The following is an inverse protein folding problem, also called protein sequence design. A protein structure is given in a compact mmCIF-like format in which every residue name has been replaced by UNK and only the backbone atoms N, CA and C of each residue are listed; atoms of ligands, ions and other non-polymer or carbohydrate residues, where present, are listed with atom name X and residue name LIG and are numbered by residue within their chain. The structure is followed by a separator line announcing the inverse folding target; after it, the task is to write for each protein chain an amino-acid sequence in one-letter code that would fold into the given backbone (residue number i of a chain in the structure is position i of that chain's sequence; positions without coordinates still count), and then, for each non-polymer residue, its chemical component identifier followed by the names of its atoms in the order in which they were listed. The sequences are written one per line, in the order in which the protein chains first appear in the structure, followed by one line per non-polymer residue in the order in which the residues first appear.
data_IF_842584326664
#
_entry.id   IF_842584326664
#
_cell.length_a   1.000
_cell.length_b   1.000
_cell.length_c   1.000
_cell.angle_alpha   90.00
_cell.angle_beta   90.00
_cell.angle_gamma   90.00
#
_symmetry.space_group_name_H-M   'P 1'
#
loop_
_entity.id
_entity.type
_entity.pdbx_description
1 polymer ?
#
# COMPACT_ATOMS: atom_id res chain seq x y z
N UNK A 1 -10.53 18.32 21.77
CA UNK A 1 -9.52 18.42 20.02
C UNK A 1 -8.04 18.94 20.74
N UNK A 2 -7.47 17.74 20.40
CA UNK A 2 -6.13 17.61 20.68
C UNK A 2 -5.40 17.62 19.10
N UNK A 3 -5.16 18.78 19.18
CA UNK A 3 -4.14 18.92 17.67
C UNK A 3 -3.37 17.88 17.68
N UNK A 4 -3.41 16.96 16.53
CA UNK A 4 -2.46 15.48 16.33
C UNK A 4 -1.84 15.85 15.00
N UNK A 5 -1.44 17.02 14.54
CA UNK A 5 -0.62 17.88 13.21
C UNK A 5 0.42 18.14 14.13
N UNK A 6 1.20 18.08 15.02
CA UNK A 6 2.47 18.58 15.68
C UNK A 6 3.40 17.22 16.14
N UNK A 7 2.94 16.39 15.21
CA UNK A 7 4.20 15.47 15.87
C UNK A 7 5.36 15.89 15.30
N UNK A 8 6.37 16.48 15.79
CA UNK A 8 7.83 16.49 15.17
C UNK A 8 8.41 15.88 14.29
N UNK A 9 8.07 16.07 12.89
CA UNK A 9 9.55 15.64 12.06
C UNK A 9 10.63 15.84 12.70
N UNK A 10 11.56 14.81 13.11
CA UNK A 10 13.22 15.12 13.47
C UNK A 10 13.48 15.88 12.46
N UNK A 11 14.53 17.13 12.93
CA UNK A 11 15.19 17.88 12.01
C UNK A 11 15.98 17.44 11.21
N UNK A 12 16.32 16.52 10.88
CA UNK A 12 17.35 15.48 10.22
C UNK A 12 16.79 14.48 9.51
N UNK A 13 15.08 14.56 9.06
CA UNK A 13 14.33 13.46 8.66
C UNK A 13 14.08 14.02 7.04
N UNK A 14 15.56 14.38 6.20
CA UNK A 14 15.14 14.28 4.74
C UNK A 14 14.19 12.77 4.07
N UNK A 15 12.47 13.45 3.55
CA UNK A 15 11.70 12.99 2.91
C UNK A 15 12.30 11.60 2.01
N UNK A 16 13.26 11.86 0.66
CA UNK A 16 13.80 11.78 0.23
C UNK A 16 15.32 11.04 0.05
N UNK A 17 15.61 11.24 1.12
CA UNK A 17 17.39 11.41 1.04
C UNK A 17 17.85 9.53 1.32
N UNK A 18 16.80 8.90 1.38
CA UNK A 18 16.93 7.39 0.91
C UNK A 18 17.17 7.17 -0.14
N UNK A 19 16.64 7.59 -1.26
CA UNK A 19 16.71 6.71 -2.51
C UNK A 19 17.77 6.45 -3.06
N UNK A 20 18.57 6.96 -2.84
CA UNK A 20 20.32 6.78 -3.38
C UNK A 20 20.14 5.36 -2.85
N UNK A 21 20.26 5.17 -1.06
CA UNK A 21 20.58 4.07 -0.74
C UNK A 21 19.61 2.76 -1.68
N UNK A 22 18.44 3.13 -1.69
CA UNK A 22 17.51 2.43 -2.63
C UNK A 22 17.44 2.02 -3.94
N UNK A 23 18.59 3.07 -4.76
CA UNK A 23 19.22 2.97 -5.72
C UNK A 23 20.19 1.63 -5.62
N UNK A 24 21.01 1.90 -4.87
CA UNK A 24 22.35 1.15 -4.46
C UNK A 24 22.13 -0.55 -3.90
N UNK A 25 20.96 -0.75 -3.01
CA UNK A 25 20.50 -2.04 -2.65
C UNK A 25 20.29 -2.98 -3.99
N UNK A 26 19.52 -2.42 -4.72
CA UNK A 26 18.73 -2.94 -5.50
C UNK A 26 19.41 -3.04 -7.39
N UNK A 27 20.31 -2.15 -7.46
CA UNK A 27 21.14 -2.05 -8.80
C UNK A 27 20.54 -1.18 -9.66
N UNK A 28 19.10 -0.76 -9.33
CA UNK A 28 18.42 -0.10 -10.25
C UNK A 28 18.90 1.19 -10.79
N UNK A 29 18.61 1.92 -12.00
CA UNK A 29 18.90 2.74 -13.05
C UNK A 29 18.52 4.25 -11.95
N UNK A 30 19.37 5.24 -11.61
CA UNK A 30 18.23 6.38 -10.98
C UNK A 30 17.55 6.75 -12.40
N UNK A 31 15.97 6.80 -12.33
CA UNK A 31 15.57 7.40 -13.46
C UNK A 31 15.52 9.10 -13.57
N UNK A 32 14.91 9.67 -14.42
CA UNK A 32 15.14 11.19 -14.35
C UNK A 32 13.78 11.84 -14.03
N UNK A 33 12.99 10.64 -13.16
CA UNK A 33 11.90 10.91 -12.29
C UNK A 33 12.02 11.62 -10.90
N UNK A 34 11.76 12.87 -10.66
CA UNK A 34 11.49 13.54 -9.29
C UNK A 34 10.61 13.41 -8.90
N UNK A 35 10.86 12.63 -7.29
CA UNK A 35 9.90 12.71 -6.46
C UNK A 35 9.17 14.27 -5.37
N UNK A 36 7.90 14.15 -5.42
CA UNK A 36 7.68 15.11 -4.94
C UNK A 36 6.28 15.23 -3.80
N UNK A 37 6.04 15.84 -2.79
CA UNK A 37 5.24 15.40 -2.01
C UNK A 37 4.00 16.42 -2.94
N UNK A 38 2.45 16.15 -2.52
CA UNK A 38 1.57 16.89 -3.18
C UNK A 38 0.39 16.44 -2.08
N UNK A 39 -0.67 17.33 -1.71
CA UNK A 39 -1.60 17.22 -1.32
C UNK A 39 -2.97 17.35 -2.31
N UNK A 40 -3.87 16.87 -1.91
CA UNK A 40 -5.19 16.73 -2.71
C UNK A 40 -6.48 16.86 -1.97
N UNK A 41 -7.19 17.50 -1.99
CA UNK A 41 -8.69 18.11 -1.27
C UNK A 41 -9.32 16.76 -1.93
N UNK A 42 -9.75 15.96 -1.64
CA UNK A 42 -11.30 14.79 -1.97
C UNK A 42 -12.46 15.14 -1.56
N UNK A 43 -12.73 16.43 -0.57
CA UNK A 43 -13.92 16.28 -0.03
C UNK A 43 -13.51 17.72 1.13
N UNK A 44 -14.17 18.42 1.34
CA UNK A 44 -14.20 19.94 2.13
C UNK A 44 -13.04 19.40 3.42
N UNK A 45 -12.07 19.77 3.59
CA UNK A 45 -11.28 19.25 4.55
C UNK A 45 -10.59 18.70 4.60
N UNK A 46 -10.91 17.37 3.53
CA UNK A 46 -9.87 15.75 3.90
C UNK A 46 -9.05 15.79 2.53
N UNK A 47 -7.78 16.24 3.00
CA UNK A 47 -6.63 16.52 2.21
C UNK A 47 -5.80 15.34 2.11
N UNK A 48 -5.97 14.08 1.56
CA UNK A 48 -5.02 13.08 0.71
C UNK A 48 -3.47 13.54 0.16
N UNK A 49 -2.61 13.20 0.75
CA UNK A 49 -1.23 12.98 0.95
C UNK A 49 -0.77 12.34 -0.27
N UNK A 50 0.30 12.49 -1.57
CA UNK A 50 1.13 11.57 -2.19
C UNK A 50 1.93 12.18 -2.40
N UNK A 51 2.91 11.08 -3.21
CA UNK A 51 4.21 11.13 -3.52
C UNK A 51 3.99 11.17 -5.20
N UNK A 52 4.25 12.07 -6.05
CA UNK A 52 4.49 12.37 -7.22
C UNK A 52 5.34 11.83 -7.89
N UNK A 53 5.94 11.32 -8.74
CA UNK A 53 7.14 10.83 -9.62
C UNK A 53 6.72 11.65 -11.36
N UNK A 54 7.72 12.20 -11.17
CA UNK A 54 7.32 13.05 -12.99
C UNK A 54 6.56 13.70 -12.73
N UNK A 55 6.10 14.02 -14.04
CA UNK A 55 4.77 14.70 -14.54
C UNK A 55 4.00 13.70 -15.33
N UNK A 56 2.54 13.72 -15.33
CA UNK A 56 1.44 13.13 -15.61
C UNK A 56 1.33 11.40 -15.31
N UNK A 57 1.18 11.39 -14.09
CA UNK A 57 1.49 9.65 -13.87
C UNK A 57 0.42 8.91 -14.38
N UNK A 58 1.58 7.36 -15.22
CA UNK A 58 0.79 7.00 -16.02
C UNK A 58 0.35 5.45 -15.16
N UNK A 59 0.47 5.82 -13.96
CA UNK A 59 0.30 4.47 -13.02
C UNK A 59 0.15 5.23 -11.47
N UNK A 60 -1.02 4.21 -10.72
CA UNK A 60 -1.61 4.44 -9.42
C UNK A 60 -1.36 3.06 -8.44
N UNK A 61 0.00 3.61 -7.53
CA UNK A 61 -0.06 2.80 -6.31
C UNK A 61 -0.90 3.12 -5.11
N UNK A 62 -1.22 2.20 -4.80
CA UNK A 62 -2.09 2.04 -3.24
C UNK A 62 -1.84 1.18 -2.14
N UNK A 63 -1.19 1.66 -0.95
CA UNK A 63 -0.43 0.67 -0.34
C UNK A 63 -1.29 -0.24 0.73
N UNK A 64 -0.86 -0.97 1.79
CA UNK A 64 -1.69 -1.77 2.25
C UNK A 64 -1.74 -1.14 3.97
N UNK A 65 -2.62 -1.61 4.75
CA UNK A 65 -2.97 -1.06 6.15
C UNK A 65 -1.40 -1.22 7.29
N UNK A 66 -1.45 0.00 7.55
CA UNK A 66 -0.41 0.27 8.48
C UNK A 66 0.88 0.85 7.40
N UNK A 67 1.07 0.86 6.44
CA UNK A 67 2.15 1.32 5.30
C UNK A 67 1.68 2.71 5.18
N UNK A 68 3.13 3.91 4.26
CA UNK A 68 2.36 4.71 3.34
C UNK A 68 2.74 4.78 1.55
N UNK A 69 3.01 5.82 1.32
CA UNK A 69 3.36 5.74 0.22
C UNK A 69 4.67 5.42 -0.47
N UNK A 70 5.61 5.52 0.57
CA UNK A 70 6.79 5.53 0.65
C UNK A 70 7.01 3.36 0.40
N UNK A 71 6.32 2.95 0.47
CA UNK A 71 6.56 1.28 0.09
C UNK A 71 6.29 1.04 -1.21
N UNK A 72 6.09 2.10 -1.88
CA UNK A 72 6.52 2.12 -3.55
C UNK A 72 7.56 2.41 -4.04
N UNK A 73 8.55 3.06 -3.88
CA UNK A 73 9.72 3.68 -3.58
C UNK A 73 10.65 2.80 -4.76
N UNK A 74 10.86 1.94 -4.09
CA UNK A 74 12.01 1.30 -4.95
C UNK A 74 11.00 0.68 -6.09
N UNK A 75 9.76 0.04 -6.11
CA UNK A 75 9.25 -0.23 -7.29
C UNK A 75 8.37 0.97 -8.62
N UNK A 76 9.10 2.11 -8.01
CA UNK A 76 8.80 2.86 -8.60
C UNK A 76 10.12 3.32 -9.66
N UNK A 77 11.24 3.35 -8.89
CA UNK A 77 12.59 3.16 -9.34
C UNK A 77 12.77 2.60 -10.25
N UNK A 78 13.00 1.11 -10.14
CA UNK A 78 12.69 0.05 -10.93
C UNK A 78 11.81 0.42 -12.62
N UNK A 79 10.80 0.69 -11.77
CA UNK A 79 9.82 0.34 -12.99
C UNK A 79 10.08 1.69 -14.54
N UNK A 80 10.49 2.81 -13.79
CA UNK A 80 11.05 4.49 -14.27
C UNK A 80 9.64 4.94 -14.71
N UNK A 81 8.96 5.02 -14.84
CA UNK A 81 7.61 5.43 -15.36
C UNK A 81 6.98 6.47 -14.20
N UNK A 82 6.40 7.55 -14.97
CA UNK A 82 5.58 8.77 -14.04
C UNK A 82 4.65 7.81 -13.43
N UNK A 83 4.64 8.25 -11.76
CA UNK A 83 3.59 7.56 -10.96
C UNK A 83 3.51 8.82 -9.60
N UNK A 84 2.36 8.13 -9.29
CA UNK A 84 1.32 8.68 -7.86
C UNK A 84 1.25 8.10 -7.02
N UNK A 85 1.86 7.79 -6.01
CA UNK A 85 1.76 6.60 -4.76
C UNK A 85 0.78 7.51 -3.63
N UNK A 86 -0.49 7.28 -3.35
CA UNK A 86 -0.70 8.22 -2.07
C UNK A 86 -0.76 7.45 -0.80
N UNK A 87 -1.11 8.38 0.36
CA UNK A 87 -0.96 7.78 1.52
C UNK A 87 -2.71 7.87 1.60
N UNK A 88 -2.97 6.62 1.94
CA UNK A 88 -4.16 6.24 2.41
C UNK A 88 -4.73 7.48 3.61
N UNK A 89 -6.56 7.37 3.70
CA UNK A 89 -6.71 8.06 5.11
C UNK A 89 -6.44 7.30 6.20
N UNK A 90 -5.93 8.12 7.00
CA UNK A 90 -5.49 7.51 8.30
C UNK A 90 -4.31 6.84 8.74
N UNK A 91 -3.62 7.43 7.47
CA UNK A 91 -1.94 6.80 6.76
C UNK A 91 -0.72 7.86 6.75
N UNK A 92 -0.01 7.60 6.87
CA UNK A 92 1.22 8.95 6.62
C UNK A 92 0.88 10.41 6.72
N UNK A 93 0.91 11.12 5.57
CA UNK A 93 0.49 12.38 5.75
C UNK A 93 -0.83 13.18 5.40
N UNK A 94 -1.80 11.98 5.24
CA UNK A 94 -3.21 12.05 5.03
C UNK A 94 -4.03 12.49 6.05
N UNK A 95 -5.07 12.82 5.87
CA UNK A 95 -6.03 13.20 6.91
C UNK A 95 -6.80 12.17 7.84
N UNK A 96 -6.98 12.09 8.92
CA UNK A 96 -7.81 10.68 9.43
C UNK A 96 -9.55 10.93 9.85
N UNK A 97 -9.69 10.11 9.71
CA UNK A 97 -11.36 10.47 9.48
C UNK A 97 -11.85 9.63 11.13
N UNK A 98 -12.81 10.96 11.43
CA UNK A 98 -13.81 11.18 12.69
C UNK A 98 -14.13 9.62 12.96
N UNK A 99 -15.33 8.83 12.17
CA UNK A 99 -15.58 7.95 12.23
C UNK A 99 -14.76 6.13 12.08
N UNK A 100 -13.39 6.71 11.84
CA UNK A 100 -12.55 5.81 11.64
C UNK A 100 -12.31 4.81 10.97
N UNK A 101 -13.52 4.93 9.54
CA UNK A 101 -14.10 3.73 8.89
C UNK A 101 -12.73 3.99 7.41
N UNK A 102 -11.38 3.13 8.04
CA UNK A 102 -10.73 3.16 6.86
C UNK A 102 -11.00 1.63 5.63
N UNK A 103 -11.86 1.30 5.77
CA UNK A 103 -12.55 0.14 4.78
C UNK A 103 -12.00 0.48 3.50
N UNK A 104 -12.18 -0.49 2.85
CA UNK A 104 -12.33 -0.59 1.06
C UNK A 104 -12.81 0.62 0.56
N UNK A 105 -14.42 0.53 1.20
CA UNK A 105 -15.11 1.51 0.18
C UNK A 105 -15.18 3.04 0.36
N UNK A 106 -14.54 3.31 1.74
CA UNK A 106 -14.20 5.10 2.05
C UNK A 106 -12.89 4.97 1.11
N UNK A 107 -11.96 4.24 1.35
CA UNK A 107 -10.62 4.68 0.75
C UNK A 107 -10.94 4.92 -0.86
N UNK A 108 -11.94 3.80 -1.35
CA UNK A 108 -12.25 4.39 -2.90
C UNK A 108 -13.13 5.23 -2.88
N UNK A 109 -13.91 5.67 -2.35
CA UNK A 109 -14.25 7.40 -2.24
C UNK A 109 -13.35 8.52 -2.20
N UNK A 110 -12.50 8.01 -1.44
CA UNK A 110 -10.91 9.23 -1.08
C UNK A 110 -10.08 9.17 -2.34
N UNK A 111 -9.64 8.08 -2.79
CA UNK A 111 -8.51 7.75 -3.35
C UNK A 111 -9.21 7.92 -4.25
N UNK A 112 -10.72 7.26 -5.40
CA UNK A 112 -11.09 7.79 -6.82
C UNK A 112 -10.90 8.97 -6.65
N UNK A 113 -11.64 10.32 -5.92
CA UNK A 113 -11.33 11.22 -6.03
C UNK A 113 -9.88 12.04 -6.28
N UNK A 114 -9.34 11.76 -5.80
CA UNK A 114 -7.88 11.95 -5.83
C UNK A 114 -7.24 11.61 -6.80
N UNK A 115 -7.36 10.60 -7.70
CA UNK A 115 -6.98 9.89 -8.92
C UNK A 115 -7.50 10.62 -9.70
N UNK A 116 -8.79 10.71 -9.55
CA UNK A 116 -9.66 11.82 -10.73
C UNK A 116 -8.93 13.41 -11.14
N UNK A 117 -8.27 13.55 -10.23
CA UNK A 117 -7.43 14.70 -10.24
C UNK A 117 -6.08 14.65 -10.38
N UNK A 118 -5.24 13.92 -10.26
CA UNK A 118 -3.81 13.28 -9.91
C UNK A 118 -3.60 12.98 -11.49
N UNK A 119 -4.47 11.93 -11.51
CA UNK A 119 -3.65 11.03 -12.38
C UNK A 119 -5.48 10.25 -13.64
N UNK A 120 -5.71 11.11 -13.75
CA UNK A 120 -7.24 10.56 -14.64
C UNK A 120 -6.86 9.55 -15.74
N UNK A 121 -5.90 9.61 -16.60
CA UNK A 121 -5.40 9.31 -17.30
C UNK A 121 -4.36 7.84 -17.24
N UNK A 122 -4.27 7.54 -16.09
CA UNK A 122 -3.33 6.63 -15.36
C UNK A 122 -3.70 5.33 -16.51
N UNK A 123 -2.87 4.37 -16.55
CA UNK A 123 -3.29 2.91 -17.27
C UNK A 123 -3.18 1.78 -16.42
N UNK A 124 -3.15 1.84 -15.38
CA UNK A 124 -3.70 0.84 -14.27
C UNK A 124 -3.71 1.81 -12.42
N UNK A 125 -4.16 0.86 -11.84
CA UNK A 125 -4.30 0.88 -10.61
C UNK A 125 -3.72 0.00 -9.68
N UNK A 126 -2.84 0.18 -9.14
CA UNK A 126 -2.38 -1.28 -8.20
C UNK A 126 -2.47 -1.24 -6.95
N UNK A 127 -2.47 -2.05 -6.22
CA UNK A 127 -2.65 -2.02 -5.09
C UNK A 127 -2.58 -2.99 -3.71
N UNK A 128 -1.80 -3.08 -2.88
CA UNK A 128 -1.06 -4.16 -2.24
C UNK A 128 -2.83 -4.15 -1.07
N UNK A 129 -2.97 -5.40 -0.29
CA UNK A 129 -3.49 -5.85 0.69
C UNK A 129 -4.86 -5.01 1.05
N UNK A 130 -4.74 -4.12 1.67
CA UNK A 130 -6.14 -2.80 1.84
C UNK A 130 -6.32 -2.09 0.48
N UNK A 131 -4.51 -1.63 -0.03
CA UNK A 131 -5.37 -0.96 -1.48
C UNK A 131 -5.41 -1.91 -2.46
N UNK A 132 -5.33 -3.23 -2.46
CA UNK A 132 -5.70 -4.28 -3.08
C UNK A 132 -6.80 -4.40 -3.41
N UNK A 133 -7.74 -4.34 -2.36
CA UNK A 133 -9.00 -4.76 -1.40
C UNK A 133 -9.87 -2.76 -2.22
N UNK A 134 -8.91 -2.49 -1.98
CA UNK A 134 -10.04 -0.81 -2.35
C UNK A 134 -9.38 -0.88 -4.20
N UNK A 135 -8.91 -1.52 -4.82
CA UNK A 135 -8.59 -1.12 -6.01
C UNK A 135 -9.09 -2.38 -6.66
N UNK A 136 -10.33 -3.22 -5.96
CA UNK A 136 -11.54 -4.46 -6.61
C UNK A 136 -12.46 -3.10 -6.58
N UNK A 137 -12.39 -2.46 -5.35
CA UNK A 137 -13.88 -1.32 -5.46
C UNK A 137 -13.69 -0.72 -6.41
N UNK A 138 -12.30 0.18 -6.70
CA UNK A 138 -12.81 1.15 -7.42
C UNK A 138 -12.83 0.44 -8.81
N UNK A 139 -12.24 -0.51 -9.38
CA UNK A 139 -12.52 -1.18 -10.55
C UNK A 139 -13.54 -1.60 -10.93
N UNK A 140 -15.16 -1.64 -10.03
CA UNK A 140 -16.33 -1.82 -10.11
C UNK A 140 -16.97 -1.16 -10.08
N UNK A 141 -16.53 0.18 -9.55
CA UNK A 141 -17.15 1.59 -9.25
C UNK A 141 -17.07 2.83 -9.93
N UNK A 142 -15.54 2.59 -10.45
CA UNK A 142 -14.78 3.58 -11.53
C UNK A 142 -13.98 3.12 -11.98
N UNK A 143 -14.90 2.62 -13.49
CA UNK A 143 -14.14 1.78 -14.50
C UNK A 143 -13.34 2.91 -15.49
N UNK A 144 -13.64 4.01 -15.41
CA UNK A 144 -13.36 5.29 -15.92
C UNK A 144 -11.66 5.78 -15.33
N UNK A 145 -11.59 5.24 -14.11
CA UNK A 145 -10.20 5.31 -13.64
C UNK A 145 -9.38 4.13 -13.39
N UNK A 146 -9.69 3.39 -13.63
CA UNK A 146 -9.21 1.45 -13.66
C UNK A 146 -9.30 1.18 -15.05
N UNK A 147 -8.53 1.51 -15.97
CA UNK A 147 -8.17 0.85 -16.71
C UNK A 147 -7.57 -0.60 -17.29
N UNK A 148 -6.66 -0.82 -16.19
CA UNK A 148 -6.20 -1.69 -15.79
C UNK A 148 -5.80 -1.79 -13.88
N UNK A 149 -6.56 -3.40 -13.11
CA UNK A 149 -5.99 -3.81 -12.39
C UNK A 149 -4.87 -4.47 -11.58
N UNK A 150 -4.01 -4.11 -11.02
CA UNK A 150 -3.13 -5.14 -10.40
C UNK A 150 -3.31 -5.24 -8.51
N UNK A 151 -3.91 -6.40 -8.40
CA UNK A 151 -4.21 -6.42 -6.90
C UNK A 151 -3.23 -7.49 -6.57
N UNK A 152 -2.07 -7.23 -5.16
CA UNK A 152 -1.11 -7.55 -4.59
C UNK A 152 -1.32 -8.41 -2.91
N UNK A 153 -1.49 -9.46 -3.40
CA UNK A 153 -2.00 -11.05 -2.08
C UNK A 153 -3.10 -10.56 -1.48
N UNK A 154 -4.19 -10.56 -1.97
CA UNK A 154 -5.43 -9.89 -1.16
C UNK A 154 -6.32 -10.60 -1.78
N UNK A 155 -7.67 -11.09 -1.56
CA UNK A 155 -9.07 -11.54 -2.20
C UNK A 155 -9.91 -10.62 -0.88
N UNK A 156 -11.11 -10.89 -1.20
CA UNK A 156 -12.34 -10.54 0.09
C UNK A 156 -12.18 -11.75 0.55
N UNK A 157 -12.12 -13.25 0.81
CA UNK A 157 -11.84 -13.84 1.95
C UNK A 157 -10.89 -13.91 2.89
N UNK A 158 -10.03 -12.59 2.63
CA UNK A 158 -8.79 -12.40 3.58
C UNK A 158 -9.82 -12.24 5.10
N UNK A 159 -10.74 -11.63 5.30
CA UNK A 159 -11.46 -11.67 6.35
C UNK A 159 -12.19 -12.74 7.05
N UNK A 160 -12.10 -13.97 6.44
CA UNK A 160 -13.43 -15.16 6.55
C UNK A 160 -12.81 -15.30 8.39
N UNK A 161 -13.86 -15.13 9.10
CA UNK A 161 -13.49 -15.50 10.54
C UNK A 161 -13.22 -16.75 11.13
N UNK A 162 -13.44 -17.82 9.90
CA UNK A 162 -12.22 -19.37 10.07
C UNK A 162 -11.21 -19.00 10.06
N UNK A 163 -9.98 -18.28 9.31
CA UNK A 163 -9.14 -18.23 9.42
C UNK A 163 -8.27 -17.96 10.61
N UNK A 164 -7.21 -18.43 10.72
CA UNK A 164 -6.55 -18.43 11.82
C UNK A 164 -4.85 -17.47 11.32
N UNK A 165 -4.57 -16.77 11.94
CA UNK A 165 -3.60 -16.25 11.93
C UNK A 165 -2.42 -16.37 12.65
N UNK A 166 -1.26 -16.62 13.00
CA UNK A 166 -0.10 -16.78 13.81
C UNK A 166 -0.03 -15.66 13.71
N UNK A 167 1.45 -14.81 14.30
CA UNK A 167 1.99 -13.69 14.31
C UNK A 167 2.99 -13.62 13.23
N UNK A 168 3.50 -15.09 13.00
CA UNK A 168 4.39 -15.09 11.63
C UNK A 168 3.75 -15.32 10.40
N UNK A 169 2.29 -15.38 10.42
CA UNK A 169 1.41 -15.27 9.09
C UNK A 169 1.28 -13.56 8.68
N UNK A 170 1.05 -13.35 10.02
CA UNK A 170 0.80 -11.38 9.73
C UNK A 170 1.85 -11.06 9.24
N UNK A 171 3.57 -11.09 9.27
CA UNK A 171 4.36 -10.14 9.41
C UNK A 171 4.29 -9.17 10.12
N UNK A 172 4.48 -7.89 9.50
CA UNK A 172 4.42 -6.61 9.87
C UNK A 172 2.91 -5.95 9.64
N UNK A 173 2.16 -6.87 9.23
CA UNK A 173 0.69 -6.81 9.88
C UNK A 173 -0.11 -6.95 11.39
N UNK A 174 1.44 -8.08 12.07
CA UNK A 174 1.16 -8.18 13.44
C UNK A 174 1.38 -6.82 14.27
N UNK A 175 2.13 -6.01 13.96
CA UNK A 175 2.65 -5.06 14.64
C UNK A 175 1.48 -3.63 14.47
N UNK A 176 0.20 -3.86 13.68
CA UNK A 176 -0.75 -2.80 13.66
C UNK A 176 -1.60 -3.44 14.81
N UNK A 177 -1.23 -4.68 15.48
CA UNK A 177 -2.09 -4.89 16.54
C UNK A 177 -1.24 -4.83 18.01
N UNK A 178 -0.56 -4.69 18.12
CA UNK A 178 0.88 -4.29 18.84
C UNK A 178 0.86 -2.75 20.01
N UNK A 179 2.01 -2.90 20.73
CA UNK A 179 1.83 -1.35 21.25
C UNK A 179 2.17 -0.84 19.99
N UNK A 180 1.39 0.55 20.69
CA UNK A 180 0.94 2.13 19.91
C UNK A 180 2.61 3.37 20.11
N UNK A 181 3.21 2.30 20.95
CA UNK A 181 4.35 3.14 21.63
C UNK A 181 5.49 2.10 21.51
N UNK A 182 7.01 2.92 21.33
CA UNK A 182 8.22 2.78 21.60
C UNK A 182 9.06 3.62 22.09
N UNK A 183 10.13 2.70 23.06
CA UNK A 183 11.16 4.17 23.70
C UNK A 183 11.58 4.72 22.69
N UNK A 184 12.35 4.22 21.75
CA UNK A 184 13.29 4.36 21.00
C UNK A 184 13.07 3.82 18.82
N UNK A 185 13.32 4.80 18.45
CA UNK A 185 13.28 4.68 17.09
C UNK A 185 14.31 3.10 16.84
N UNK A 186 14.95 2.58 17.92
CA UNK A 186 15.67 1.24 17.30
C UNK A 186 15.21 -0.01 17.92
N UNK A 187 14.20 0.56 18.85
CA UNK A 187 13.14 -0.57 19.36
C UNK A 187 11.88 -0.81 18.33
N UNK A 188 11.50 0.47 17.56
CA UNK A 188 10.45 -0.01 16.80
C UNK A 188 11.24 -0.52 15.35
N UNK A 189 12.05 0.16 15.01
CA UNK A 189 12.91 -0.91 14.32
C UNK A 189 13.44 -2.48 14.11
N UNK A 190 13.85 -2.57 15.17
CA UNK A 190 14.06 -3.96 15.47
C UNK A 190 12.57 -5.05 15.63
N UNK A 191 11.81 -4.41 15.96
CA UNK A 191 10.35 -5.13 16.06
C UNK A 191 9.53 -5.29 14.40
N UNK A 192 10.05 -4.32 13.81
CA UNK A 192 10.03 -4.62 11.96
C UNK A 192 10.57 -5.57 11.85
N UNK A 193 11.97 -5.59 12.08
CA UNK A 193 13.24 -6.45 11.26
C UNK A 193 12.69 -7.32 12.00
N UNK A 194 12.64 -7.82 13.09
CA UNK A 194 12.22 -9.33 13.31
C UNK A 194 10.98 -10.23 12.65
N UNK A 195 10.08 -9.43 11.75
CA UNK A 195 8.76 -10.01 10.89
C UNK A 195 8.86 -9.44 9.67
N UNK A 196 10.02 -9.58 9.25
CA UNK A 196 10.40 -9.28 7.89
C UNK A 196 11.20 -9.88 7.06
N UNK A 197 11.70 -11.31 7.56
CA UNK A 197 12.50 -12.39 7.37
C UNK A 197 13.14 -12.30 5.50
N UNK A 198 12.56 -11.64 4.74
CA UNK A 198 12.82 -12.14 3.46
C UNK A 198 13.46 -10.41 3.04
N UNK A 199 13.74 -9.01 4.03
CA UNK A 199 14.23 -7.92 3.69
C UNK A 199 15.62 -7.72 4.07
N UNK A 200 16.05 -7.12 3.40
CA UNK A 200 17.47 -6.17 4.59
C UNK A 200 17.46 -5.32 5.87
N UNK A 201 17.95 -5.59 6.84
CA UNK A 201 17.36 -4.65 7.79
C UNK A 201 17.59 -3.39 7.54
N UNK A 202 18.30 -3.09 6.73
CA UNK A 202 18.45 -1.31 6.26
C UNK A 202 17.49 -1.03 5.65
N UNK A 203 16.50 -1.57 4.87
CA UNK A 203 15.45 -1.42 3.88
C UNK A 203 14.35 -1.65 4.88
N UNK A 204 14.55 -2.55 5.85
CA UNK A 204 13.53 -2.58 6.94
C UNK A 204 13.55 -1.17 7.90
N UNK A 205 14.50 -1.09 8.24
CA UNK A 205 14.69 0.83 9.01
C UNK A 205 14.34 1.79 8.38
N UNK A 206 14.68 1.65 6.49
CA UNK A 206 14.27 3.12 6.05
C UNK A 206 12.86 3.22 5.82
N UNK A 207 11.96 1.99 5.64
CA UNK A 207 10.25 1.84 5.51
C UNK A 207 9.87 2.08 7.33
N UNK A 208 10.80 1.66 8.28
CA UNK A 208 10.48 2.48 9.77
C UNK A 208 10.62 4.15 9.91
N UNK A 209 11.57 4.10 9.26
CA UNK A 209 11.73 5.77 9.00
C UNK A 209 10.62 6.93 8.30
N UNK A 210 10.06 5.91 7.27
CA UNK A 210 9.22 7.10 6.75
C UNK A 210 7.92 7.24 7.51
N UNK A 211 7.48 5.59 8.41
CA UNK A 211 6.17 4.98 9.04
C UNK A 211 6.48 6.19 10.17
N UNK A 212 7.12 6.13 10.83
CA UNK A 212 7.72 6.52 12.41
C UNK A 212 7.53 7.95 12.81
N UNK A 213 6.93 8.31 13.77
CA UNK A 213 6.98 9.74 14.00
C UNK A 213 7.06 10.09 15.70
N UNK A 214 8.17 10.88 15.94
CA UNK A 214 8.35 10.75 17.35
C UNK A 214 7.20 12.21 18.32
N UNK A 215 6.77 11.84 19.32
CA UNK A 215 6.37 12.26 20.18
C UNK A 215 6.84 13.17 20.91
N UNK A 216 6.20 14.40 21.63
CA UNK A 216 6.67 15.31 22.65
C UNK A 216 7.27 14.64 23.52
N UNK A 217 6.64 13.32 24.21
CA UNK A 217 6.99 13.26 25.67
C UNK A 217 8.65 12.16 25.10
N UNK A 218 8.78 11.78 23.91
CA UNK A 218 10.67 11.35 23.40
C UNK A 218 9.91 10.41 23.11
N UNK A 219 8.71 9.44 23.04
CA UNK A 219 8.87 8.03 22.74
C UNK A 219 8.04 8.08 20.87
N UNK A 220 8.17 7.18 20.24
CA UNK A 220 8.17 7.26 18.70
C UNK A 220 7.03 6.30 18.83
N UNK A 221 5.95 6.53 17.87
CA UNK A 221 4.11 5.65 17.27
C UNK A 221 4.23 5.89 15.63
N UNK A 222 3.81 4.94 15.13
CA UNK A 222 3.38 4.54 13.80
C UNK A 222 2.68 5.84 13.20
N UNK A 223 2.79 6.19 11.96
CA UNK A 223 2.44 7.55 11.29
C UNK A 223 0.74 6.83 10.81
N UNK A 224 0.36 6.04 11.20
CA UNK A 224 -0.93 5.25 10.77
C UNK A 224 -2.11 5.58 12.04
N UNK A 225 -3.43 5.68 12.18
CA UNK A 225 -4.33 5.53 13.44
C UNK A 225 -4.39 4.27 13.85
N UNK A 226 -3.77 4.38 15.01
CA UNK A 226 -4.17 3.01 15.87
C UNK A 226 -4.96 2.68 16.80
N UNK A 227 -5.64 3.80 16.71
CA UNK A 227 -7.36 3.15 17.45
C UNK A 227 -8.49 2.85 17.18
N UNK A 228 -8.17 1.76 17.58
CA UNK A 228 -8.91 0.54 17.12
C UNK A 228 -10.52 0.71 17.51
N UNK A 229 -10.64 1.29 18.96
CA UNK A 229 -11.79 1.44 19.33
C UNK A 229 -12.69 2.60 18.32
N UNK A 230 -14.25 1.55 18.65
CA UNK A 230 -14.90 2.66 17.49
C UNK A 230 -15.18 2.44 15.86
N UNK A 231 -13.80 1.43 15.35
CA UNK A 231 -13.92 1.17 14.10
C UNK A 231 -14.83 0.37 13.60
N UNK A 232 -15.60 0.85 12.91
CA UNK A 232 -16.02 -0.20 11.68
C UNK A 232 -15.82 -1.46 11.67
N UNK A 233 -16.63 -2.24 11.67
CA UNK A 233 -15.88 -4.13 11.29
C UNK A 233 -16.70 -3.50 9.35
N UNK A 234 -15.73 -4.24 9.05
CA UNK A 234 -15.20 -3.94 7.49
C UNK A 234 -15.55 -5.66 6.80
N UNK A 235 -16.82 -5.67 6.43
CA UNK A 235 -16.77 -7.34 6.15
C UNK A 235 -16.38 -7.69 4.56
N UNK A 236 -14.99 -7.80 4.34
CA UNK A 236 -14.40 -7.92 3.25
C UNK A 236 -15.20 -8.67 2.04
N UNK A 237 -16.09 -9.39 2.40
CA UNK A 237 -16.41 -10.86 1.94
C UNK A 237 -17.46 -10.12 0.95
N UNK A 238 -18.18 -9.18 1.22
CA UNK A 238 -19.06 -8.11 0.31
C UNK A 238 -18.53 -7.43 -1.37
N UNK A 239 -16.57 -7.73 -1.06
CA UNK A 239 -16.35 -7.41 -2.15
C UNK A 239 -16.34 -8.39 -3.32
N UNK A 240 -16.85 -9.54 -2.88
CA UNK A 240 -17.02 -10.83 -3.80
C UNK A 240 -17.98 -10.15 -5.01
N UNK A 241 -19.14 -9.02 -4.56
CA UNK A 241 -19.93 -8.69 -6.11
C UNK A 241 -18.76 -8.16 -6.91
N UNK A 242 -18.08 -7.29 -6.05
CA UNK A 242 -17.17 -6.02 -6.17
C UNK A 242 -16.35 -6.90 -7.28
N UNK A 243 -15.76 -7.54 -7.34
CA UNK A 243 -14.62 -8.59 -8.15
C UNK A 243 -16.04 -8.95 -9.12
N UNK A 244 -16.68 -9.52 -9.58
CA UNK A 244 -17.48 -10.11 -10.54
C UNK A 244 -18.22 -8.88 -11.60
N UNK A 245 -18.13 -7.45 -10.71
CA UNK A 245 -18.72 -6.42 -11.30
C UNK A 245 -17.40 -5.60 -12.35
N UNK A 246 -16.15 -6.36 -12.24
CA UNK A 246 -14.87 -6.15 -12.90
C UNK A 246 -14.55 -6.14 -14.56
N UNK A 247 -14.66 -4.87 -14.64
CA UNK A 247 -14.40 -5.11 -16.06
C UNK A 247 -13.19 -4.67 -16.56
N UNK A 248 -12.35 -4.36 -16.31
CA UNK A 248 -11.06 -4.28 -16.44
C UNK A 248 -10.19 -4.91 -16.60
N UNK A 249 -9.33 -5.30 -17.64
CA UNK A 249 -8.39 -6.45 -17.45
C UNK A 249 -7.86 -6.41 -15.80
N UNK A 250 -7.57 -7.69 -15.23
CA UNK A 250 -7.17 -7.42 -13.60
C UNK A 250 -6.33 -8.70 -13.68
N UNK A 251 -5.33 -8.01 -12.89
CA UNK A 251 -4.07 -9.55 -12.72
C UNK A 251 -4.21 -9.53 -10.91
N UNK A 252 -4.32 -10.39 -10.40
CA UNK A 252 -3.67 -10.86 -9.28
C UNK A 252 -2.32 -11.54 -8.74
N UNK A 253 -1.86 -10.99 -8.10
CA UNK A 253 -0.10 -11.15 -8.06
C UNK A 253 -0.13 -11.52 -5.74
N UNK A 254 0.43 -13.22 -6.21
CA UNK A 254 0.59 -13.70 -4.83
C UNK A 254 2.04 -13.32 -4.50
N UNK A 255 2.07 -13.65 -3.44
CA UNK A 255 3.40 -14.07 -2.29
C UNK A 255 3.67 -15.71 -2.33
N UNK A 256 4.66 -16.27 -2.82
CA UNK A 256 4.62 -18.12 -2.49
C UNK A 256 4.73 -17.81 -1.26
N UNK A 257 5.40 -17.36 -0.51
CA UNK A 257 5.00 -18.02 1.08
C UNK A 257 3.87 -16.87 2.25
N UNK A 258 3.62 -16.03 1.43
CA UNK A 258 1.94 -15.82 2.13
C UNK A 258 0.85 -16.73 2.44
N UNK A 259 0.69 -16.21 3.50
CA UNK A 259 -1.04 -16.95 3.69
C UNK A 259 -2.11 -16.42 3.69
N UNK A 260 -1.98 -15.09 3.08
CA UNK A 260 -3.51 -14.23 2.88
C UNK A 260 -4.10 -14.81 1.76
N UNK A 261 -3.46 -14.75 0.66
CA UNK A 261 -4.37 -15.68 -0.17
C UNK A 261 -4.00 -16.75 -0.36
N UNK A 262 -5.18 -17.72 -0.68
CA UNK A 262 -4.87 -19.13 -0.53
C UNK A 262 -5.42 -20.02 -2.01
N UNK A 263 -4.65 -21.12 -2.04
CA UNK A 263 -5.09 -21.86 -3.55
C UNK A 263 -6.79 -21.03 -3.74
N UNK A 264 -7.71 -21.66 -3.05
CA UNK A 264 -8.98 -21.84 -3.05
C UNK A 264 -9.60 -20.65 -3.35
N UNK A 265 -8.65 -19.70 -2.79
CA UNK A 265 -9.60 -18.10 -2.86
C UNK A 265 -8.77 -17.44 -4.43
N UNK A 266 -7.64 -17.67 -4.78
CA UNK A 266 -7.50 -17.34 -5.98
C UNK A 266 -8.53 -18.33 -7.10
N UNK A 267 -8.70 -19.35 -6.87
CA UNK A 267 -9.98 -20.25 -7.91
C UNK A 267 -11.10 -19.38 -8.09
N UNK A 268 -11.50 -19.31 -6.53
CA UNK A 268 -12.70 -18.57 -6.92
C UNK A 268 -12.81 -16.71 -7.03
N UNK A 269 -12.03 -16.10 -7.38
CA UNK A 269 -11.66 -14.68 -7.24
C UNK A 269 -11.56 -15.17 -9.25
N UNK A 270 -11.19 -16.58 -9.63
CA UNK A 270 -10.73 -16.28 -11.05
C UNK A 270 -11.83 -16.87 -11.45
N UNK A 271 -12.84 -17.94 -10.59
CA UNK A 271 -14.47 -17.88 -11.60
C UNK A 271 -15.38 -17.12 -11.60
N UNK A 272 -14.75 -15.87 -10.45
CA UNK A 272 -15.91 -14.79 -10.87
C UNK A 272 -15.35 -14.02 -12.26
N UNK A 273 -14.03 -13.88 -12.10
CA UNK A 273 -13.85 -12.64 -13.25
C UNK A 273 -12.66 -14.04 -13.92
N UNK A 274 -13.34 -14.41 -15.17
CA UNK A 274 -12.84 -15.52 -15.94
C UNK A 274 -11.94 -14.80 -16.66
N UNK A 275 -11.09 -13.43 -16.82
CA UNK A 275 -10.24 -13.12 -17.52
C UNK A 275 -9.27 -12.46 -16.49
N UNK A 276 -9.21 -13.01 -15.26
CA UNK A 276 -8.14 -12.82 -14.39
C UNK A 276 -6.71 -13.19 -14.63
N UNK A 277 -6.23 -12.67 -15.04
CA UNK A 277 -4.40 -13.24 -14.48
C UNK A 277 -3.86 -13.51 -13.31
N UNK A 278 -3.33 -14.69 -13.17
CA UNK A 278 -2.60 -15.33 -11.17
C UNK A 278 -1.47 -15.44 -11.58
N UNK A 279 -0.90 -14.96 -10.83
CA UNK A 279 0.84 -14.91 -10.87
C UNK A 279 1.42 -15.04 -9.53
N UNK A 280 2.49 -15.90 -8.89
CA UNK A 280 2.93 -16.19 -8.02
C UNK A 280 4.02 -15.86 -8.22
N UNK A 281 5.23 -15.16 -6.91
CA UNK A 281 6.21 -14.74 -6.82
C UNK A 281 6.96 -15.37 -5.85
N UNK A 282 7.58 -16.16 -6.47
CA UNK A 282 8.87 -16.94 -6.01
C UNK A 282 9.44 -16.29 -4.57
N UNK A 283 9.85 -16.98 -3.18
CA UNK A 283 10.29 -16.00 -1.65
C UNK A 283 9.77 -14.44 -1.76
N UNK A 284 8.80 -14.39 -2.37
CA UNK A 284 7.58 -13.10 -1.34
C UNK A 284 6.99 -13.76 -0.44
N UNK A 285 7.08 -12.70 0.72
CA UNK A 285 5.87 -12.61 1.52
C UNK A 285 4.13 -12.02 1.02
N UNK A 286 3.92 -11.84 2.10
CA UNK A 286 2.50 -10.69 1.94
C UNK A 286 3.07 -9.32 1.67
N UNK A 287 3.80 -8.74 1.68
CA UNK A 287 4.50 -7.65 1.11
C UNK A 287 5.87 -7.62 -0.23
N UNK A 288 4.74 -8.29 -1.14
CA UNK A 288 5.48 -8.93 -2.56
C UNK A 288 5.98 -7.55 -3.08
N UNK A 289 5.84 -6.22 -3.10
CA UNK A 289 6.05 -4.75 -3.62
C UNK A 289 7.80 -4.34 -2.44
N UNK A 290 7.69 -4.83 -1.37
CA UNK A 290 9.08 -4.77 -0.60
C UNK A 290 10.25 -6.30 -0.45
N UNK A 291 9.12 -7.23 -0.26
CA UNK A 291 10.18 -8.46 -0.35
C UNK A 291 10.82 -8.49 -2.04
N UNK A 292 9.80 -8.29 -2.96
CA UNK A 292 10.54 -9.16 -4.37
C UNK A 292 10.32 -7.64 -5.72
N UNK A 293 10.82 -6.76 -5.19
CA UNK A 293 9.67 -5.61 -5.98
C UNK A 293 10.14 -5.79 -7.73
N UNK A 294 11.61 -6.32 -7.22
CA UNK A 294 12.02 -6.13 -9.35
C UNK A 294 11.63 -7.28 -10.06
N UNK A 295 10.75 -8.14 -9.48
CA UNK A 295 9.53 -9.00 -9.81
C UNK A 295 8.15 -8.75 -10.16
N UNK A 296 8.17 -7.83 -9.18
CA UNK A 296 6.72 -7.68 -9.13
C UNK A 296 6.67 -6.01 -10.64
N UNK A 297 8.25 -5.30 -10.71
CA UNK A 297 8.30 -4.72 -11.59
C UNK A 297 7.83 -5.58 -12.92
N UNK A 298 8.57 -6.52 -13.14
CA UNK A 298 8.92 -7.20 -14.54
C UNK A 298 7.36 -8.09 -15.00
N UNK A 299 6.27 -8.30 -13.80
CA UNK A 299 5.07 -8.43 -13.77
C UNK A 299 4.20 -7.28 -14.24
N UNK A 300 4.43 -5.98 -13.54
CA UNK A 300 3.59 -4.27 -14.12
C UNK A 300 4.01 -4.39 -15.28
N UNK A 301 5.20 -4.36 -15.58
CA UNK A 301 5.87 -3.97 -17.13
C UNK A 301 5.06 -4.31 -18.21
N UNK A 302 5.36 -6.26 -18.35
CA UNK A 302 4.54 -7.20 -18.93
C UNK A 302 3.13 -6.74 -19.39
N UNK A 303 2.73 -6.82 -17.53
CA UNK A 303 0.76 -6.63 -18.01
C UNK A 303 0.33 -5.12 -18.32
N UNK A 304 0.73 -4.36 -17.31
CA UNK A 304 0.15 -2.98 -17.69
C UNK A 304 1.08 -1.97 -19.17
N UNK A 305 2.30 -1.94 -19.66
CA UNK A 305 2.69 -1.48 -20.49
C UNK A 305 3.23 -2.34 -21.66
N UNK A 306 3.00 -3.74 -21.73
CA UNK A 306 3.33 -5.04 -22.87
C UNK A 306 4.80 -4.68 -23.16
N UNK A 307 5.60 -4.54 -22.11
CA UNK A 307 6.55 -4.67 -22.05
C UNK A 307 7.32 -5.46 -21.49
N UNK A 308 8.11 -6.60 -22.44
CA UNK A 308 9.32 -8.02 -22.04
C UNK A 308 10.34 -7.57 -21.27
#
# INVERSE_FOLDING_TARGET
MTDRSAALETADYDEFGFLADTVAEWGVPVPPLKPRRTEVETAPGQMLSAIVWGEAPEIVFLHGGGQNAHTWDTVVLALGKPAVCFDAPGHGRSYWREDRDYGPWKNAEAQGAAIAKLAPDAKAVVGMSLGGATTIRLAATRPDLVRKAVIIDVTPQVNDPSRQWTRADRGTVALIADSPYYDSFEAMAAAAIALSPNRSADAVRRGVRHNAKRLDDGRWTWRYDLNRAGRPSSDFMTLWDDVSAIKAPAMLVIGAASKFVLEADAAEMKRRLPGLRVETVAGAGHAVQSDRPLDLVRLIKDFVFDER
#
